data_IF_327976252146
#
_entry.id   IF_327976252146
#
_cell.length_a   1.000
_cell.length_b   1.000
_cell.length_c   1.000
_cell.angle_alpha   90.00
_cell.angle_beta   90.00
_cell.angle_gamma   90.00
#
_symmetry.space_group_name_H-M   'P 1'
#
loop_
_entity.id
_entity.type
_entity.pdbx_description
1 polymer ?
#
# COMPACT_ATOMS: atom_id res chain seq x y z
N UNK A 1 -5.97 -9.35 -10.81
CA UNK A 1 -5.78 -10.74 -11.52
C UNK A 1 -7.03 -11.75 -10.68
N UNK A 2 -7.82 -11.08 -9.78
CA UNK A 2 -9.04 -12.25 -9.67
C UNK A 2 -9.74 -11.70 -10.52
N UNK A 3 -10.58 -10.14 -11.12
CA UNK A 3 -11.74 -10.33 -12.11
C UNK A 3 -10.89 -10.72 -13.23
N UNK A 4 -9.78 -10.46 -13.32
CA UNK A 4 -9.51 -11.20 -15.23
C UNK A 4 -9.08 -12.80 -15.00
N UNK A 5 -8.83 -13.51 -13.83
CA UNK A 5 -8.76 -14.67 -13.75
C UNK A 5 -10.34 -15.85 -13.03
N UNK A 6 -10.94 -15.08 -13.05
CA UNK A 6 -11.94 -15.54 -11.89
C UNK A 6 -12.43 -17.07 -12.69
N UNK A 7 -12.58 -17.49 -14.16
CA UNK A 7 -12.81 -19.08 -14.20
C UNK A 7 -11.67 -19.95 -13.58
N UNK A 8 -10.57 -19.54 -13.57
CA UNK A 8 -9.24 -20.27 -13.26
C UNK A 8 -9.65 -20.31 -11.66
N UNK A 9 -9.83 -19.33 -10.73
CA UNK A 9 -9.58 -19.09 -9.70
C UNK A 9 -11.22 -19.30 -8.62
N UNK A 10 -12.18 -19.65 -9.43
CA UNK A 10 -13.46 -20.16 -9.04
C UNK A 10 -13.39 -21.11 -7.73
N UNK A 11 -13.68 -21.10 -6.26
CA UNK A 11 -13.70 -21.90 -5.90
C UNK A 11 -12.01 -22.08 -5.23
N UNK A 12 -11.15 -21.61 -5.29
CA UNK A 12 -10.13 -21.44 -4.99
C UNK A 12 -8.91 -20.37 -3.64
N UNK A 13 -10.40 -19.68 -3.81
CA UNK A 13 -10.26 -18.12 -3.28
C UNK A 13 -11.45 -17.89 -2.45
N UNK A 14 -11.38 -18.03 -0.99
CA UNK A 14 -12.35 -18.17 -0.16
C UNK A 14 -12.78 -16.86 0.66
N UNK A 15 -11.26 -16.10 0.31
CA UNK A 15 -11.90 -15.09 0.55
C UNK A 15 -11.04 -13.43 0.59
N UNK A 16 -10.69 -12.59 0.48
CA UNK A 16 -9.30 -11.65 0.11
C UNK A 16 -9.37 -10.75 1.34
N UNK A 17 -8.24 -10.46 2.12
CA UNK A 17 -7.77 -9.45 2.60
C UNK A 17 -6.97 -8.63 2.26
N UNK A 18 -7.47 -6.71 2.19
CA UNK A 18 -6.32 -5.74 1.54
C UNK A 18 -5.91 -4.91 2.76
N UNK A 19 -4.78 -5.36 2.76
CA UNK A 19 -3.60 -4.49 4.05
C UNK A 19 -3.56 -3.21 3.54
N UNK A 20 -4.27 -1.99 3.95
CA UNK A 20 -4.20 -0.84 3.78
C UNK A 20 -3.21 -0.37 1.71
N UNK A 21 -3.76 -1.00 0.80
CA UNK A 21 -3.42 -1.21 -0.49
C UNK A 21 -3.87 -0.22 -1.03
N UNK A 22 -3.12 0.34 -1.99
CA UNK A 22 -3.74 1.33 -2.94
C UNK A 22 -4.26 1.27 -3.76
N UNK A 23 -5.61 0.47 -3.91
CA UNK A 23 -7.05 0.10 -4.23
C UNK A 23 -7.37 0.83 -5.29
N UNK A 24 -8.07 2.17 -4.98
CA UNK A 24 -8.33 3.33 -5.84
C UNK A 24 -7.18 4.37 -6.08
N UNK A 25 -6.30 4.02 -5.98
CA UNK A 25 -4.54 4.18 -6.48
C UNK A 25 -3.99 5.43 -4.86
N UNK A 26 -3.02 6.05 -5.23
CA UNK A 26 -2.37 7.03 -4.48
C UNK A 26 -2.23 8.04 -4.80
N UNK A 27 -2.89 9.38 -4.19
CA UNK A 27 -2.33 11.01 -4.58
C UNK A 27 -0.62 10.99 -4.79
N UNK A 28 -0.10 10.22 -3.83
CA UNK A 28 1.26 10.61 -3.81
C UNK A 28 1.87 9.56 -4.56
N UNK A 29 1.22 9.04 -5.49
CA UNK A 29 1.94 8.23 -6.48
C UNK A 29 1.36 9.15 -7.60
N UNK A 30 0.56 9.55 -7.89
CA UNK A 30 -0.09 10.75 -8.49
C UNK A 30 0.95 12.12 -9.21
N UNK A 31 1.70 12.43 -7.73
CA UNK A 31 2.79 13.40 -7.48
C UNK A 31 3.81 12.96 -7.98
N UNK A 32 4.32 12.04 -7.68
CA UNK A 32 5.52 11.05 -8.15
C UNK A 32 6.08 10.55 -9.47
N UNK A 33 4.78 10.41 -10.15
CA UNK A 33 4.25 9.83 -11.30
C UNK A 33 4.61 10.90 -12.43
N UNK A 34 4.07 11.96 -11.53
CA UNK A 34 4.47 13.63 -12.71
C UNK A 34 5.77 14.06 -12.91
N UNK A 35 6.93 13.55 -11.43
CA UNK A 35 7.70 14.09 -11.38
C UNK A 35 8.53 13.63 -12.33
N UNK A 36 8.54 12.12 -12.24
CA UNK A 36 9.26 11.37 -13.20
C UNK A 36 9.02 10.59 -14.63
N UNK A 37 7.57 10.91 -15.03
CA UNK A 37 7.22 10.43 -16.12
C UNK A 37 8.16 10.68 -17.60
N UNK A 38 9.01 12.12 -17.63
CA UNK A 38 10.05 12.57 -18.30
C UNK A 38 11.32 12.18 -18.05
N UNK A 39 11.91 11.66 -16.48
CA UNK A 39 13.33 11.81 -16.19
C UNK A 39 13.27 10.16 -17.09
N UNK A 40 14.90 10.75 -17.30
CA UNK A 40 16.06 9.71 -17.83
C UNK A 40 15.36 8.52 -16.83
N UNK A 41 15.55 7.00 -17.62
CA UNK A 41 15.26 5.89 -16.69
C UNK A 41 16.94 5.58 -16.15
N UNK A 42 17.86 6.08 -16.82
CA UNK A 42 19.15 5.65 -15.93
C UNK A 42 19.55 6.48 -14.65
N UNK A 43 18.76 7.73 -14.56
CA UNK A 43 19.52 8.85 -13.64
C UNK A 43 18.17 7.96 -12.60
N UNK A 44 16.51 7.61 -12.66
CA UNK A 44 15.82 7.33 -11.86
C UNK A 44 16.57 6.49 -11.26
N UNK A 45 16.76 5.26 -11.83
CA UNK A 45 17.10 3.92 -11.32
C UNK A 45 18.48 4.45 -10.47
N UNK A 46 19.30 5.07 -10.80
CA UNK A 46 20.27 4.83 -9.66
C UNK A 46 19.68 6.42 -8.45
N UNK A 47 19.38 6.83 -9.06
CA UNK A 47 18.61 7.67 -7.30
C UNK A 47 17.85 6.71 -6.41
N UNK A 48 17.11 5.73 -7.31
CA UNK A 48 16.09 4.55 -6.30
C UNK A 48 17.10 3.66 -5.43
N UNK A 49 18.07 3.13 -6.51
CA UNK A 49 19.15 2.52 -5.95
C UNK A 49 19.48 3.44 -4.17
N UNK A 50 20.25 4.79 -4.58
CA UNK A 50 20.87 4.96 -3.83
C UNK A 50 20.07 5.91 -2.21
N UNK A 51 18.79 5.79 -2.83
CA UNK A 51 17.57 5.70 -1.29
C UNK A 51 17.46 4.72 -0.95
N UNK A 52 17.50 3.63 -1.69
CA UNK A 52 17.23 2.00 -1.04
C UNK A 52 18.42 1.45 -0.32
N UNK A 53 19.37 2.32 -1.04
CA UNK A 53 20.77 1.56 -0.19
C UNK A 53 20.87 2.69 1.64
N UNK A 54 20.10 4.04 1.23
CA UNK A 54 20.22 4.93 2.61
C UNK A 54 18.88 3.97 3.53
N UNK A 55 18.05 3.75 3.04
CA UNK A 55 17.26 3.24 3.84
C UNK A 55 16.57 2.40 4.60
N UNK A 56 17.42 0.84 3.23
CA UNK A 56 17.51 -0.47 3.59
C UNK A 56 18.40 -1.28 2.77
N UNK A 57 19.78 -0.51 4.12
CA UNK A 57 21.15 -1.28 3.33
C UNK A 57 21.12 -2.78 3.22
N UNK A 58 20.36 -3.68 4.43
CA UNK A 58 20.22 -5.05 4.28
C UNK A 58 19.96 -5.64 3.16
N UNK A 59 18.75 -4.96 2.48
CA UNK A 59 18.22 -5.28 1.30
C UNK A 59 19.03 -5.41 0.12
N UNK A 60 19.94 -4.43 0.33
CA UNK A 60 20.71 -4.31 -1.09
C UNK A 60 22.31 -4.98 -0.78
N UNK A 61 22.35 -5.25 0.22
CA UNK A 61 23.34 -6.32 1.31
C UNK A 61 23.67 -7.75 0.44
N UNK A 62 22.42 -8.32 0.30
CA UNK A 62 22.35 -9.53 -0.04
C UNK A 62 22.11 -10.66 -1.24
N UNK A 63 22.19 -9.39 -2.31
CA UNK A 63 22.18 -9.38 -3.23
C UNK A 63 20.80 -9.96 -4.16
N UNK A 64 20.05 -10.08 -3.23
CA UNK A 64 18.34 -10.30 -3.46
C UNK A 64 17.44 -9.11 -4.00
N UNK A 65 17.89 -8.01 -4.36
CA UNK A 65 17.55 -7.04 -5.44
C UNK A 65 18.20 -7.32 -6.62
N UNK A 66 16.95 -8.17 -7.39
CA UNK A 66 17.86 -8.08 -8.92
C UNK A 66 18.14 -6.44 -8.93
N UNK A 67 18.45 -6.50 -10.45
CA UNK A 67 19.20 -5.14 -10.79
C UNK A 67 17.74 -4.08 -10.83
N UNK A 68 17.87 -2.91 -10.58
CA UNK A 68 16.55 -1.90 -10.84
C UNK A 68 16.70 -1.79 -11.89
N UNK A 69 17.79 -1.87 -12.74
CA UNK A 69 17.76 -1.62 -14.31
C UNK A 69 16.42 -2.65 -15.06
N UNK A 70 16.00 -3.77 -14.24
CA UNK A 70 15.08 -4.70 -14.80
C UNK A 70 13.95 -4.67 -14.60
N UNK A 71 13.39 -3.30 -13.70
CA UNK A 71 12.06 -3.22 -13.65
C UNK A 71 11.53 -1.88 -14.01
N UNK A 72 10.46 -2.28 -14.70
CA UNK A 72 10.25 -0.86 -15.36
C UNK A 72 9.17 -0.04 -13.76
N UNK A 73 9.98 1.25 -13.55
CA UNK A 73 9.47 1.89 -12.32
C UNK A 73 8.63 2.88 -12.54
N UNK A 74 8.57 3.45 -14.00
CA UNK A 74 7.73 4.22 -14.38
C UNK A 74 6.28 3.20 -14.39
N UNK A 75 6.40 2.16 -15.16
CA UNK A 75 4.94 1.83 -15.19
C UNK A 75 4.32 1.34 -13.93
N UNK A 76 5.31 0.62 -13.07
CA UNK A 76 4.72 0.29 -11.34
C UNK A 76 4.61 1.38 -10.51
N UNK A 77 5.12 3.02 -10.84
CA UNK A 77 4.31 4.45 -10.53
C UNK A 77 3.06 4.66 -11.42
N UNK A 78 3.04 4.64 -12.38
CA UNK A 78 1.91 4.73 -13.20
C UNK A 78 0.67 4.03 -12.83
N UNK A 79 0.86 2.58 -12.66
CA UNK A 79 -0.11 1.47 -11.93
C UNK A 79 -1.05 1.86 -10.82
N UNK A 80 -0.23 2.33 -9.85
CA UNK A 80 -0.57 3.26 -8.35
C UNK A 80 -1.26 4.18 -8.67
N UNK A 81 -1.38 5.26 -9.39
CA UNK A 81 -1.80 6.49 -9.97
C UNK A 81 -3.24 6.24 -9.48
N UNK A 82 -3.54 7.37 -9.05
CA UNK A 82 -5.40 7.53 -9.24
C UNK A 82 -5.98 7.58 -10.72
N UNK A 83 -5.42 7.90 -11.61
CA UNK A 83 -5.96 7.42 -13.13
C UNK A 83 -5.99 6.38 -13.46
N UNK A 84 -4.80 6.02 -13.38
CA UNK A 84 -4.66 4.35 -13.56
C UNK A 84 -5.99 3.33 -12.81
N UNK A 85 -5.99 3.47 -11.76
CA UNK A 85 -6.68 3.10 -11.16
C UNK A 85 -7.89 3.15 -11.09
N UNK A 86 -8.64 4.23 -11.75
CA UNK A 86 -10.17 4.61 -12.24
C UNK A 86 -10.26 4.19 -13.62
N UNK A 87 -9.34 3.74 -14.34
CA UNK A 87 -9.22 3.25 -15.66
C UNK A 87 -9.69 1.76 -15.37
N UNK A 88 -9.15 1.39 -14.70
CA UNK A 88 -8.83 0.00 -14.45
C UNK A 88 -10.46 -0.86 -13.69
N UNK A 89 -11.17 0.45 -13.42
CA UNK A 89 -12.12 0.42 -12.32
C UNK A 89 -13.48 0.72 -13.77
N UNK A 90 -13.36 1.61 -14.73
CA UNK A 90 -14.18 1.42 -15.44
C UNK A 90 -13.86 0.27 -16.45
N UNK A 91 -12.88 -0.22 -16.77
CA UNK A 91 -12.74 -1.39 -17.78
C UNK A 91 -13.45 -3.08 -16.96
N UNK A 92 -12.94 -2.93 -16.13
CA UNK A 92 -13.52 -4.22 -14.85
C UNK A 92 -15.06 -4.12 -13.81
N UNK A 93 -14.99 -2.91 -13.90
CA UNK A 93 -16.47 -2.94 -13.01
C UNK A 93 -17.30 -3.89 -13.27
N UNK A 94 -17.64 -4.43 -13.73
CA UNK A 94 -19.02 -5.73 -14.14
C UNK A 94 -18.47 -7.10 -13.70
N UNK A 95 -17.16 -7.04 -13.85
CA UNK A 95 -16.37 -8.27 -13.33
C UNK A 95 -16.04 -8.09 -11.42
N UNK A 96 -16.10 -6.83 -11.58
CA UNK A 96 -15.48 -6.77 -10.05
C UNK A 96 -16.66 -6.68 -8.67
N UNK A 97 -18.31 -5.97 -9.82
CA UNK A 97 -19.48 -6.25 -8.91
C UNK A 97 -19.73 -7.77 -9.34
N UNK A 98 -19.61 -8.33 -9.96
CA UNK A 98 -20.00 -10.12 -9.84
C UNK A 98 -19.43 -11.19 -9.20
N UNK A 99 -18.39 -10.36 -8.79
CA UNK A 99 -17.31 -10.95 -7.88
C UNK A 99 -17.62 -11.21 -6.73
N UNK A 100 -17.98 -12.84 -6.48
CA UNK A 100 -19.01 -13.89 -5.25
C UNK A 100 -17.72 -14.14 -4.36
N UNK A 101 -16.80 -13.46 -4.03
CA UNK A 101 -15.87 -13.54 -3.11
C UNK A 101 -15.95 -12.15 -1.71
N UNK A 102 -15.73 -13.09 -0.94
CA UNK A 102 -16.28 -11.49 0.68
C UNK A 102 -14.40 -10.67 0.40
N UNK A 103 -14.55 -9.71 0.47
CA UNK A 103 -13.61 -8.87 0.75
C UNK A 103 -13.32 -7.96 1.78
N UNK A 104 -11.95 -8.34 3.11
CA UNK A 104 -12.15 -7.84 3.93
C UNK A 104 -11.19 -6.35 3.90
N UNK A 105 -11.26 -4.73 3.98
CA UNK A 105 -10.59 -4.22 3.72
C UNK A 105 -10.13 -3.88 5.15
N UNK A 106 -8.70 -3.37 5.52
CA UNK A 106 -8.02 -3.01 6.95
C UNK A 106 -7.16 -2.09 6.00
N UNK A 107 -7.55 -0.49 6.81
CA UNK A 107 -7.14 0.76 6.15
C UNK A 107 -6.01 1.23 7.40
N UNK A 108 -5.51 1.86 7.33
CA UNK A 108 -4.52 2.50 7.96
C UNK A 108 -4.46 4.13 7.91
N UNK A 109 -4.18 4.88 9.31
CA UNK A 109 -4.23 6.34 9.30
C UNK A 109 -3.19 6.54 10.34
N UNK A 110 -2.70 7.48 10.60
CA UNK A 110 -1.44 8.29 10.80
C UNK A 110 -1.79 9.91 11.00
N UNK A 111 -1.06 10.60 11.96
CA UNK A 111 -1.00 12.12 11.88
C UNK A 111 0.31 12.40 11.16
N UNK A 112 0.89 13.76 11.20
CA UNK A 112 2.04 14.16 10.72
C UNK A 112 3.12 13.86 11.57
N UNK A 113 2.70 14.16 12.74
CA UNK A 113 4.09 13.59 13.93
C UNK A 113 4.74 12.43 14.21
N UNK A 114 3.72 11.16 13.38
CA UNK A 114 3.99 10.38 13.79
C UNK A 114 5.35 9.79 12.35
N UNK A 115 5.03 10.40 11.44
CA UNK A 115 5.70 9.76 10.23
C UNK A 115 6.98 10.62 10.52
N UNK A 116 8.31 9.95 9.74
CA UNK A 116 9.38 10.05 9.45
C UNK A 116 9.21 11.91 9.18
N UNK A 117 10.28 12.37 9.80
CA UNK A 117 10.15 13.85 8.83
C UNK A 117 10.14 14.41 7.88
N UNK A 118 10.63 13.76 6.82
CA UNK A 118 10.94 14.01 5.26
C UNK A 118 9.79 13.68 4.99
N UNK A 119 8.83 12.39 5.19
CA UNK A 119 6.84 12.46 4.75
C UNK A 119 6.29 13.53 5.65
N UNK A 120 6.31 14.30 6.28
CA UNK A 120 5.66 15.13 7.27
C UNK A 120 4.34 15.99 6.50
N UNK A 121 5.25 16.74 5.47
CA UNK A 121 4.64 17.50 4.20
C UNK A 121 3.73 16.71 2.99
N UNK A 122 4.17 15.34 2.77
CA UNK A 122 3.57 14.33 2.14
C UNK A 122 1.91 14.24 3.01
N UNK A 123 2.34 14.05 4.04
CA UNK A 123 1.18 13.52 5.15
C UNK A 123 0.28 14.14 5.20
N UNK A 124 0.46 15.45 5.64
CA UNK A 124 -0.50 17.12 5.41
C UNK A 124 -0.83 17.69 4.13
N UNK A 125 -0.11 16.87 3.10
CA UNK A 125 -0.74 17.39 1.78
C UNK A 125 -1.88 16.36 1.70
N UNK A 126 -2.07 14.89 2.08
CA UNK A 126 -3.08 14.03 1.69
C UNK A 126 -4.20 14.10 2.63
N UNK A 127 -4.03 15.22 4.14
CA UNK A 127 -4.96 15.45 5.20
C UNK A 127 -6.25 16.13 4.12
N UNK A 128 -5.79 16.85 2.89
CA UNK A 128 -6.51 17.69 1.87
C UNK A 128 -7.22 16.99 1.29
N UNK A 129 -7.30 15.46 0.79
CA UNK A 129 -8.23 14.50 0.61
C UNK A 129 -9.14 14.16 1.14
N UNK A 130 -7.91 13.43 2.15
CA UNK A 130 -8.71 12.95 3.70
C UNK A 130 -8.34 12.77 4.84
N UNK A 131 -8.75 13.40 5.93
CA UNK A 131 -7.91 13.13 7.20
C UNK A 131 -7.37 11.78 7.57
N UNK A 132 -7.87 11.04 7.31
CA UNK A 132 -7.40 9.19 7.53
C UNK A 132 -6.65 9.19 6.35
N UNK A 133 -5.30 9.27 6.56
CA UNK A 133 -4.63 9.19 6.07
C UNK A 133 -3.24 8.38 6.38
N UNK A 134 -2.32 7.27 6.02
CA UNK A 134 -1.35 6.57 6.76
C UNK A 134 0.04 7.08 5.94
N UNK A 135 0.06 8.25 5.27
CA UNK A 135 0.87 8.93 4.60
C UNK A 135 1.50 8.68 3.21
N UNK A 136 1.00 7.65 2.62
CA UNK A 136 0.72 6.98 1.16
C UNK A 136 -0.61 6.98 0.71
N UNK A 137 -1.20 6.66 1.47
CA UNK A 137 -2.71 5.90 0.85
C UNK A 137 -3.61 6.98 1.78
N UNK A 138 -5.02 6.88 1.23
CA UNK A 138 -5.84 8.36 2.17
C UNK A 138 -7.05 6.80 2.65
N UNK A 139 -7.82 6.60 3.35
CA UNK A 139 -8.54 5.59 3.86
C UNK A 139 -9.82 5.32 2.54
N UNK A 140 -10.00 6.36 1.75
CA UNK A 140 -11.11 6.58 0.88
C UNK A 140 -10.56 5.73 -0.52
N UNK A 141 -9.06 5.64 -0.45
CA UNK A 141 -8.60 4.78 -1.61
C UNK A 141 -7.97 3.69 -1.34
N UNK A 142 -8.05 3.23 0.33
CA UNK A 142 -7.33 1.63 0.28
C UNK A 142 -8.56 1.06 0.93
N UNK A 143 -9.96 1.27 0.16
CA UNK A 143 -11.10 0.43 -0.02
C UNK A 143 -11.48 -0.11 -1.29
N UNK A 144 -12.00 -1.60 -1.42
CA UNK A 144 -12.38 -1.71 -2.97
C UNK A 144 -14.19 -1.37 -2.56
N UNK A 145 -14.66 -0.60 -3.40
CA UNK A 145 -15.89 -0.01 -3.50
C UNK A 145 -17.00 -1.00 -4.28
N UNK A 146 -16.92 -2.32 -3.81
CA UNK A 146 -17.91 -3.17 -4.40
C UNK A 146 -18.46 -3.79 -3.55
N UNK A 147 -19.68 -4.86 -4.31
CA UNK A 147 -21.14 -5.25 -3.06
C UNK A 147 -20.50 -6.30 -1.91
N UNK A 148 -19.19 -6.87 -2.45
CA UNK A 148 -18.60 -7.89 -1.47
C UNK A 148 -17.67 -7.30 -0.44
N UNK A 149 -17.17 -6.33 -0.45
CA UNK A 149 -16.25 -5.72 0.23
C UNK A 149 -17.01 -5.22 1.15
N UNK A 150 -16.14 -5.41 2.46
CA UNK A 150 -16.46 -4.56 4.34
C UNK A 150 -15.62 -4.03 4.34
N UNK A 151 -15.26 -2.70 5.37
CA UNK A 151 -14.37 -2.33 5.74
C UNK A 151 -14.38 -2.61 7.01
N UNK A 152 -13.55 -3.89 7.67
CA UNK A 152 -13.53 -4.35 8.70
C UNK A 152 -12.45 -3.49 10.32
N UNK A 153 -11.20 -2.54 9.60
CA UNK A 153 -10.78 -1.94 10.44
C UNK A 153 -9.74 -0.97 9.99
N UNK A 154 -9.88 0.09 11.17
CA UNK A 154 -8.79 1.19 10.46
C UNK A 154 -7.23 0.79 11.39
N UNK A 155 -6.42 0.97 11.27
CA UNK A 155 -4.90 0.47 12.05
C UNK A 155 -4.59 1.85 12.38
N UNK A 156 -3.82 2.25 13.68
CA UNK A 156 -3.19 3.38 13.88
C UNK A 156 -1.72 3.22 13.99
N UNK A 157 -1.09 3.69 12.40
CA UNK A 157 0.08 3.69 12.12
C UNK A 157 0.70 3.88 10.79
N UNK A 158 1.73 4.32 10.34
CA UNK A 158 2.05 5.13 9.01
C UNK A 158 2.35 3.65 8.39
N UNK A 159 2.25 3.86 6.91
CA UNK A 159 2.46 2.78 5.81
C UNK A 159 3.34 2.12 5.89
N UNK A 160 4.37 2.85 6.52
CA UNK A 160 5.47 1.17 6.54
C UNK A 160 5.78 0.96 7.89
N UNK A 161 5.26 1.59 8.88
CA UNK A 161 5.41 0.65 10.01
C UNK A 161 4.36 -0.47 9.92
N UNK A 162 2.92 -0.27 9.29
CA UNK A 162 2.50 -1.21 9.17
C UNK A 162 2.90 -2.39 7.78
N UNK A 163 3.44 -2.16 7.16
CA UNK A 163 3.82 -2.90 5.69
C UNK A 163 4.91 -3.46 5.91
N UNK A 164 6.28 -2.50 6.82
CA UNK A 164 7.47 -4.00 6.68
C UNK A 164 7.67 -3.70 8.17
N UNK A 165 9.24 -4.89 8.54
CA UNK A 165 9.93 -4.92 9.95
C UNK A 165 10.19 -3.43 10.38
N UNK A 166 10.40 -3.12 11.31
CA UNK A 166 10.47 -1.69 12.13
C UNK A 166 12.17 -1.11 11.30
N UNK A 167 12.39 -0.18 10.57
CA UNK A 167 13.04 0.52 9.96
C UNK A 167 14.38 0.82 11.02
N UNK A 168 15.68 0.54 10.82
CA UNK A 168 16.93 0.96 11.39
C UNK A 168 16.87 1.76 12.23
N UNK A 169 16.65 1.99 13.98
CA UNK A 169 16.97 3.24 14.15
C UNK A 169 17.45 4.46 13.56
N UNK A 170 18.54 4.27 13.20
CA UNK A 170 19.21 5.84 12.66
C UNK A 170 17.80 6.65 12.07
N UNK A 171 17.13 5.76 11.12
CA UNK A 171 16.03 6.32 10.21
C UNK A 171 14.60 6.36 11.11
N UNK A 172 14.61 5.61 11.87
CA UNK A 172 13.18 5.81 13.15
C UNK A 172 13.66 7.16 13.68
N UNK A 173 14.94 8.06 14.07
CA UNK A 173 15.63 9.09 14.29
C UNK A 173 15.09 10.44 13.93
N UNK A 174 14.59 10.28 12.30
CA UNK A 174 14.02 11.39 11.67
C UNK A 174 12.38 11.13 11.71
N UNK A 175 12.00 10.33 12.91
CA UNK A 175 10.52 10.48 13.53
C UNK A 175 10.21 11.05 14.29
N UNK A 176 9.45 12.15 14.55
CA UNK A 176 9.12 12.74 15.78
C UNK A 176 8.71 12.12 16.94
N UNK A 177 7.98 10.86 16.49
CA UNK A 177 7.73 9.87 17.48
C UNK A 177 8.42 8.24 17.42
N UNK A 178 9.40 8.08 18.10
CA UNK A 178 10.36 7.38 17.91
C UNK A 178 9.54 6.12 18.95
N UNK A 179 8.83 6.38 19.34
CA UNK A 179 8.24 4.60 20.14
C UNK A 179 7.39 3.78 19.94
N UNK A 180 6.50 4.00 18.64
CA UNK A 180 5.56 3.35 18.02
C UNK A 180 5.83 2.01 17.30
N UNK A 181 6.58 1.00 17.92
CA UNK A 181 6.17 -0.20 17.01
C UNK A 181 5.29 -0.80 16.46
N UNK A 182 4.47 -0.69 15.67
CA UNK A 182 3.17 -1.32 14.99
C UNK A 182 3.13 -2.95 15.25
N UNK A 183 1.63 -2.98 16.47
CA UNK A 183 1.94 -4.48 16.95
C UNK A 183 1.68 -5.52 15.42
N UNK A 184 2.21 -5.44 14.38
CA UNK A 184 1.67 -6.33 13.46
C UNK A 184 1.46 -7.67 13.37
N UNK A 185 2.50 -8.34 14.66
CA UNK A 185 1.83 -9.84 14.75
C UNK A 185 0.44 -10.08 15.45
N UNK A 186 0.62 -9.03 16.11
CA UNK A 186 -1.05 -9.21 16.84
C UNK A 186 -2.44 -8.68 15.99
N UNK A 187 -1.97 -8.07 15.31
CA UNK A 187 -2.96 -7.39 14.44
C UNK A 187 -3.19 -8.18 12.86
N UNK A 188 -2.05 -9.22 12.73
CA UNK A 188 -2.23 -10.23 11.82
C UNK A 188 -3.18 -11.66 12.34
N UNK A 189 -2.83 -11.88 13.93
CA UNK A 189 -3.58 -13.01 14.10
C UNK A 189 -5.18 -12.61 14.46
N UNK A 190 -5.61 -11.25 14.57
CA UNK A 190 -6.50 -10.43 15.08
C UNK A 190 -7.51 -10.81 13.87
N UNK A 191 -6.97 -10.11 12.81
CA UNK A 191 -7.03 -10.48 10.81
C UNK A 191 -7.64 -11.99 11.01
N UNK A 192 -7.12 -13.22 11.44
CA UNK A 192 -7.49 -14.88 11.55
C UNK A 192 -8.33 -14.89 12.24
N UNK A 193 -8.19 -14.59 13.81
CA UNK A 193 -9.45 -15.04 14.15
C UNK A 193 -10.78 -14.49 13.69
N UNK A 194 -10.71 -13.19 13.54
CA UNK A 194 -12.13 -12.60 12.60
C UNK A 194 -12.18 -13.18 11.38
N UNK A 195 -11.41 -13.39 10.94
CA UNK A 195 -12.01 -14.50 9.36
C UNK A 195 -12.29 -15.86 9.53
N UNK A 196 -11.94 -16.42 10.76
CA UNK A 196 -12.61 -17.90 11.30
C UNK A 196 -13.58 -17.60 12.25
N UNK A 197 -14.09 -16.53 12.64
CA UNK A 197 -15.37 -16.18 13.34
C UNK A 197 -16.57 -15.65 12.28
N UNK A 198 -15.81 -15.17 11.48
CA UNK A 198 -17.00 -15.18 9.96
C UNK A 198 -16.91 -16.29 8.92
N UNK A 199 -16.51 -17.34 9.51
CA UNK A 199 -16.56 -18.76 8.63
C UNK A 199 -16.08 -18.47 7.42
N UNK A 200 -15.06 -17.98 7.31
CA UNK A 200 -14.22 -17.29 5.89
C UNK A 200 -12.69 -18.63 5.73
N UNK A 201 -12.43 -19.09 6.76
CA UNK A 201 -11.40 -20.14 7.08
C UNK A 201 -11.61 -20.89 7.91
N UNK A 202 -10.79 -22.12 7.99
CA UNK A 202 -11.24 -23.41 9.31
C UNK A 202 -10.33 -23.15 10.14
#
# INVERSE_FOLDING_TARGET
TLAQHHDKLDGKVQCVVTWAGAIGGSYMADNFYELIKNADTDLLTGRLHDFLQLLAPQITRKGSLRRLDEYDIKGAVHSLTTHARNEFYKQYHQLLDDLNIPIINITAATTALEVPTFQMADCLNLTRYDGNNDMQVTQEQAKFKIPMAAHAAMLHGHHWDISYPPFPRAIRMTSPNLDHPFPRKAAIIAIYQLLAELGLIN
#
